data_IF_715554059150
#
_entry.id   IF_715554059150
#
_cell.length_a   1.000
_cell.length_b   1.000
_cell.length_c   1.000
_cell.angle_alpha   90.00
_cell.angle_beta   90.00
_cell.angle_gamma   90.00
#
_symmetry.space_group_name_H-M   'P 1'
#
loop_
_entity.id
_entity.type
_entity.pdbx_description
1 polymer ?
2 non-polymer ?
3 water ?
#
# COMPACT_ATOMS: atom_id res chain seq x y z
N UNK A 6 -8.07 2.16 -15.70
CA UNK A 6 -7.40 1.28 -16.64
C UNK A 6 -5.89 1.35 -16.65
N UNK A 7 -5.32 2.23 -15.84
CA UNK A 7 -3.87 2.40 -15.74
C UNK A 7 -3.45 2.14 -14.30
N UNK A 8 -2.26 1.57 -14.11
CA UNK A 8 -1.68 1.39 -12.79
C UNK A 8 -0.64 2.48 -12.60
N UNK A 9 -0.74 3.23 -11.51
CA UNK A 9 0.23 4.27 -11.19
C UNK A 9 1.15 3.79 -10.07
N UNK A 10 2.45 3.90 -10.29
CA UNK A 10 3.47 3.68 -9.28
C UNK A 10 3.98 5.04 -8.83
N UNK A 11 3.81 5.34 -7.54
CA UNK A 11 3.94 6.68 -6.98
C UNK A 11 5.06 6.69 -5.96
N UNK A 12 6.11 7.47 -6.24
CA UNK A 12 7.14 7.65 -5.24
C UNK A 12 7.93 6.40 -4.92
N UNK A 13 8.47 6.36 -3.72
CA UNK A 13 9.31 5.28 -3.28
C UNK A 13 10.73 5.75 -2.98
N UNK A 14 11.62 4.76 -2.88
CA UNK A 14 13.01 4.97 -2.55
C UNK A 14 13.81 4.06 -3.46
N UNK A 15 14.80 4.60 -4.16
CA UNK A 15 15.58 3.81 -5.10
C UNK A 15 16.89 3.31 -4.52
N UNK A 16 17.13 3.53 -3.22
CA UNK A 16 18.39 3.23 -2.58
C UNK A 16 19.35 4.40 -2.48
N UNK A 17 19.20 5.40 -3.34
CA UNK A 17 20.00 6.62 -3.27
C UNK A 17 19.16 7.86 -3.04
N UNK A 18 17.93 7.84 -3.49
CA UNK A 18 17.08 9.05 -3.54
C UNK A 18 15.65 8.71 -3.15
N UNK A 19 15.03 9.60 -2.42
CA UNK A 19 13.58 9.51 -2.14
C UNK A 19 12.94 10.06 -3.40
N UNK A 20 12.01 9.34 -3.97
CA UNK A 20 11.48 9.69 -5.31
C UNK A 20 10.18 10.49 -5.32
N UNK A 21 10.15 11.45 -6.21
CA UNK A 21 8.88 12.09 -6.55
C UNK A 21 8.32 11.57 -7.86
N UNK A 22 9.06 10.72 -8.59
CA UNK A 22 8.57 10.33 -9.90
C UNK A 22 7.38 9.37 -9.80
N UNK A 23 6.54 9.43 -10.83
CA UNK A 23 5.29 8.69 -10.94
C UNK A 23 5.26 8.05 -12.32
N UNK A 24 5.05 6.74 -12.36
CA UNK A 24 4.99 5.98 -13.60
C UNK A 24 3.60 5.39 -13.78
N UNK A 25 3.12 5.36 -15.02
CA UNK A 25 1.80 4.82 -15.33
C UNK A 25 1.94 3.63 -16.27
N UNK A 26 1.26 2.53 -15.94
CA UNK A 26 1.34 1.28 -16.68
C UNK A 26 0.06 1.04 -17.46
N UNK A 27 0.22 0.85 -18.77
CA UNK A 27 -0.86 0.45 -19.66
C UNK A 27 -0.78 -1.05 -19.88
N UNK A 28 -1.70 -1.85 -19.33
CA UNK A 28 -1.59 -3.31 -19.43
C UNK A 28 -1.77 -3.83 -20.84
N UNK A 29 -2.53 -3.13 -21.67
CA UNK A 29 -2.78 -3.60 -23.01
C UNK A 29 -1.55 -3.45 -23.90
N UNK A 30 -0.68 -2.50 -23.61
CA UNK A 30 0.55 -2.33 -24.36
C UNK A 30 1.77 -2.80 -23.58
N UNK A 31 1.59 -3.15 -22.30
CA UNK A 31 2.68 -3.61 -21.45
C UNK A 31 3.83 -2.61 -21.45
N UNK A 32 3.49 -1.35 -21.11
CA UNK A 32 4.46 -0.28 -21.10
C UNK A 32 4.19 0.64 -19.91
N UNK A 33 5.28 1.09 -19.27
CA UNK A 33 5.24 2.14 -18.26
C UNK A 33 5.72 3.45 -18.89
N UNK A 34 5.11 4.55 -18.49
CA UNK A 34 5.59 5.87 -18.90
C UNK A 34 5.56 6.81 -17.72
N UNK A 35 6.50 7.76 -17.70
CA UNK A 35 6.57 8.74 -16.62
C UNK A 35 5.59 9.89 -16.88
N UNK A 36 4.79 10.21 -15.85
CA UNK A 36 3.86 11.34 -15.88
C UNK A 36 4.34 12.41 -14.92
N UNK A 37 3.48 13.36 -14.57
CA UNK A 37 3.94 14.46 -13.71
C UNK A 37 4.41 13.90 -12.36
N UNK A 38 5.58 14.29 -11.88
CA UNK A 38 6.02 13.81 -10.57
C UNK A 38 5.23 14.47 -9.46
N UNK A 39 5.21 13.78 -8.31
CA UNK A 39 4.74 14.42 -7.09
C UNK A 39 5.49 15.73 -6.87
N UNK A 40 4.83 16.66 -6.19
CA UNK A 40 5.52 17.89 -5.79
C UNK A 40 6.50 17.63 -4.66
N UNK A 41 6.17 16.73 -3.72
CA UNK A 41 7.05 16.35 -2.64
C UNK A 41 7.53 14.91 -2.84
N UNK A 42 8.82 14.68 -2.63
CA UNK A 42 9.34 13.31 -2.64
C UNK A 42 8.74 12.51 -1.50
N UNK A 43 8.35 11.27 -1.79
CA UNK A 43 7.64 10.50 -0.78
C UNK A 43 8.01 9.03 -0.92
N UNK A 44 8.76 8.47 0.03
CA UNK A 44 8.81 7.03 0.14
C UNK A 44 7.91 6.64 1.31
N UNK A 45 7.52 5.37 1.34
CA UNK A 45 6.59 4.94 2.38
C UNK A 45 5.27 5.66 2.27
N UNK A 46 4.84 5.93 1.05
CA UNK A 46 3.65 6.72 0.76
C UNK A 46 2.49 5.77 0.56
N UNK A 47 1.32 6.14 1.04
CA UNK A 47 0.10 5.39 0.79
C UNK A 47 -0.70 6.10 -0.30
N UNK A 48 -1.34 5.33 -1.17
CA UNK A 48 -2.09 5.91 -2.28
C UNK A 48 -3.46 5.24 -2.37
N UNK A 49 -4.46 6.02 -2.75
CA UNK A 49 -5.77 5.47 -3.07
C UNK A 49 -6.45 6.40 -4.06
N UNK A 50 -7.50 5.88 -4.68
CA UNK A 50 -8.20 6.53 -5.76
C UNK A 50 -9.62 6.79 -5.33
N UNK A 51 -10.09 8.02 -5.53
CA UNK A 51 -11.48 8.33 -5.25
C UNK A 51 -11.96 9.41 -6.21
N UNK A 52 -13.03 9.08 -6.94
CA UNK A 52 -13.74 9.99 -7.81
C UNK A 52 -12.80 10.67 -8.81
N UNK A 53 -11.95 9.84 -9.40
CA UNK A 53 -11.12 10.28 -10.49
C UNK A 53 -9.84 10.98 -10.10
N UNK A 54 -9.52 11.03 -8.81
CA UNK A 54 -8.25 11.58 -8.36
C UNK A 54 -7.46 10.50 -7.64
N UNK A 55 -6.14 10.54 -7.78
CA UNK A 55 -5.24 9.68 -7.00
C UNK A 55 -4.70 10.50 -5.85
N UNK A 56 -4.86 10.02 -4.63
CA UNK A 56 -4.35 10.72 -3.46
C UNK A 56 -3.06 10.06 -3.00
N UNK A 57 -2.03 10.86 -2.80
CA UNK A 57 -0.76 10.41 -2.25
C UNK A 57 -0.69 10.97 -0.83
N UNK A 58 -0.58 10.07 0.14
CA UNK A 58 -0.80 10.38 1.53
C UNK A 58 0.48 10.14 2.32
N UNK A 59 0.99 11.20 2.95
CA UNK A 59 2.10 11.00 3.86
C UNK A 59 3.39 10.58 3.18
N UNK A 60 4.21 9.84 3.92
CA UNK A 60 5.48 9.36 3.46
C UNK A 60 6.65 10.09 4.11
N UNK A 61 7.83 9.89 3.52
CA UNK A 61 9.07 10.47 4.02
C UNK A 61 9.84 11.00 2.84
N UNK A 62 10.30 12.26 2.93
CA UNK A 62 11.03 12.85 1.82
C UNK A 62 12.54 12.80 1.99
N UNK A 63 13.03 12.10 3.01
CA UNK A 63 14.44 12.02 3.30
C UNK A 63 14.89 12.91 4.43
N UNK A 64 14.08 13.89 4.80
CA UNK A 64 14.36 14.62 6.03
C UNK A 64 13.13 14.87 6.89
N UNK A 65 11.93 14.81 6.34
CA UNK A 65 10.68 15.09 7.07
C UNK A 65 9.67 13.96 6.91
N UNK A 66 9.09 13.51 8.01
CA UNK A 66 7.94 12.58 7.97
C UNK A 66 6.78 13.49 7.64
N UNK A 67 6.02 13.17 6.63
CA UNK A 67 5.01 14.07 6.06
C UNK A 67 3.59 13.87 6.55
N UNK A 68 2.95 14.97 6.88
CA UNK A 68 1.51 14.97 6.98
C UNK A 68 0.82 15.53 5.73
N UNK A 69 1.58 15.97 4.74
CA UNK A 69 0.94 16.53 3.56
C UNK A 69 0.35 15.45 2.66
N UNK A 70 -0.62 15.87 1.84
CA UNK A 70 -1.40 14.99 0.98
C UNK A 70 -1.56 15.72 -0.35
N UNK A 71 -1.28 15.04 -1.45
CA UNK A 71 -1.52 15.63 -2.76
C UNK A 71 -2.42 14.73 -3.59
N UNK A 72 -3.16 15.34 -4.51
CA UNK A 72 -4.11 14.64 -5.35
C UNK A 72 -3.79 14.87 -6.82
N UNK A 73 -3.78 13.80 -7.59
CA UNK A 73 -3.43 13.85 -9.00
C UNK A 73 -4.69 13.74 -9.86
N UNK A 74 -4.84 14.69 -10.77
CA UNK A 74 -5.89 14.65 -11.79
C UNK A 74 -5.26 14.19 -13.09
N UNK A 75 -5.61 13.01 -13.61
CA UNK A 75 -4.94 12.55 -14.84
C UNK A 75 -5.25 13.40 -16.05
N UNK A 76 -6.44 13.99 -16.12
CA UNK A 76 -6.80 14.78 -17.29
C UNK A 76 -5.91 16.01 -17.44
N UNK A 77 -5.49 16.62 -16.33
CA UNK A 77 -4.62 17.77 -16.38
C UNK A 77 -3.17 17.42 -16.07
N UNK A 78 -2.89 16.17 -15.72
CA UNK A 78 -1.54 15.74 -15.40
C UNK A 78 -0.90 16.65 -14.34
N UNK A 79 -1.64 16.86 -13.24
CA UNK A 79 -1.29 17.84 -12.21
C UNK A 79 -1.59 17.27 -10.83
N UNK A 80 -0.65 17.46 -9.91
CA UNK A 80 -0.83 17.16 -8.50
C UNK A 80 -1.18 18.46 -7.77
N UNK A 81 -2.16 18.40 -6.88
CA UNK A 81 -2.53 19.54 -6.04
C UNK A 81 -2.46 19.15 -4.57
N UNK A 82 -1.94 20.04 -3.73
CA UNK A 82 -1.98 19.81 -2.29
C UNK A 82 -3.41 19.93 -1.78
N UNK A 83 -3.82 19.01 -0.92
CA UNK A 83 -5.13 19.11 -0.27
C UNK A 83 -4.90 19.19 1.24
N UNK A 84 -5.94 18.97 2.04
CA UNK A 84 -5.78 19.14 3.47
C UNK A 84 -4.79 18.12 4.03
N UNK A 85 -3.92 18.54 4.94
CA UNK A 85 -2.95 17.60 5.53
C UNK A 85 -3.55 16.75 6.64
N UNK A 86 -2.93 15.59 6.82
CA UNK A 86 -3.24 14.75 7.96
C UNK A 86 -3.00 15.50 9.27
N UNK A 87 -3.72 15.07 10.31
CA UNK A 87 -3.46 15.60 11.63
C UNK A 87 -2.15 15.09 12.22
N UNK A 88 -1.66 13.93 11.77
CA UNK A 88 -0.44 13.32 12.28
C UNK A 88 0.46 12.95 11.10
N UNK A 89 1.74 13.25 11.21
CA UNK A 89 2.71 12.84 10.21
C UNK A 89 2.84 11.32 10.20
N UNK A 90 2.86 10.75 8.99
CA UNK A 90 2.77 9.29 8.83
C UNK A 90 3.59 8.87 7.63
N UNK A 91 4.66 8.14 7.85
CA UNK A 91 5.32 7.39 6.79
C UNK A 91 5.08 5.91 7.00
N UNK A 92 5.24 5.13 5.94
CA UNK A 92 4.90 3.71 6.06
C UNK A 92 3.43 3.52 6.37
N UNK A 93 2.58 4.39 5.85
CA UNK A 93 1.16 4.43 6.16
C UNK A 93 0.41 3.59 5.15
N UNK A 94 -0.62 2.88 5.63
CA UNK A 94 -1.50 2.11 4.77
C UNK A 94 -2.72 2.94 4.45
N UNK A 95 -3.16 2.88 3.20
CA UNK A 95 -4.23 3.75 2.72
C UNK A 95 -5.18 2.96 1.84
N UNK A 96 -6.48 3.12 2.07
CA UNK A 96 -7.47 2.55 1.16
C UNK A 96 -8.73 3.39 1.22
N UNK A 97 -9.59 3.17 0.24
CA UNK A 97 -10.83 3.93 0.09
C UNK A 97 -12.01 2.99 0.34
N UNK A 98 -13.01 3.49 1.07
CA UNK A 98 -14.26 2.79 1.28
C UNK A 98 -15.38 3.79 1.45
N UNK A 99 -16.41 3.66 0.60
CA UNK A 99 -17.64 4.43 0.71
C UNK A 99 -17.39 5.93 0.78
N UNK A 100 -16.52 6.38 -0.11
CA UNK A 100 -16.29 7.80 -0.26
C UNK A 100 -15.35 8.41 0.73
N UNK A 101 -14.67 7.62 1.56
CA UNK A 101 -13.66 8.14 2.47
C UNK A 101 -12.33 7.43 2.22
N UNK A 102 -11.24 8.17 2.35
CA UNK A 102 -9.89 7.63 2.27
C UNK A 102 -9.39 7.44 3.70
N UNK A 103 -8.98 6.23 4.04
CA UNK A 103 -8.46 5.96 5.38
C UNK A 103 -6.96 5.87 5.36
N UNK A 104 -6.32 6.56 6.31
CA UNK A 104 -4.87 6.53 6.53
C UNK A 104 -4.66 5.77 7.82
N UNK A 105 -4.01 4.60 7.73
CA UNK A 105 -3.96 3.62 8.79
C UNK A 105 -2.54 3.52 9.31
N UNK A 106 -2.35 3.87 10.57
CA UNK A 106 -1.06 3.64 11.17
C UNK A 106 0.04 4.46 10.53
N UNK A 107 1.24 3.91 10.56
CA UNK A 107 2.42 4.59 10.08
C UNK A 107 3.39 4.90 11.20
N UNK A 108 4.32 5.79 10.88
CA UNK A 108 5.44 6.16 11.72
C UNK A 108 5.65 7.65 11.60
N UNK A 109 5.66 8.36 12.73
CA UNK A 109 5.74 9.81 12.71
C UNK A 109 7.16 10.33 12.90
N UNK A 110 8.16 9.44 12.84
CA UNK A 110 9.54 9.75 13.08
C UNK A 110 10.01 9.40 14.47
N UNK A 111 9.08 9.31 15.43
CA UNK A 111 9.44 9.02 16.81
C UNK A 111 8.69 7.81 17.35
N UNK A 112 7.49 7.56 16.82
CA UNK A 112 6.65 6.45 17.34
C UNK A 112 5.85 5.76 16.23
N UNK A 113 5.64 4.45 16.37
CA UNK A 113 4.78 3.73 15.41
C UNK A 113 3.35 4.07 15.88
N UNK A 114 2.47 4.27 14.94
CA UNK A 114 1.12 4.76 15.27
C UNK A 114 0.03 3.71 15.22
N UNK A 115 -0.87 3.77 16.19
CA UNK A 115 -2.10 3.01 16.04
C UNK A 115 -3.28 3.86 15.59
N UNK A 116 -3.10 5.16 15.41
CA UNK A 116 -4.23 6.00 15.06
C UNK A 116 -4.57 5.84 13.57
N UNK A 117 -5.81 6.20 13.25
CA UNK A 117 -6.36 6.05 11.91
C UNK A 117 -7.17 7.30 11.65
N UNK A 118 -7.01 7.91 10.48
CA UNK A 118 -7.84 9.05 10.14
C UNK A 118 -8.45 8.87 8.75
N UNK A 119 -9.58 9.54 8.55
CA UNK A 119 -10.38 9.39 7.34
C UNK A 119 -10.55 10.75 6.69
N UNK A 120 -10.32 10.81 5.37
CA UNK A 120 -10.46 12.04 4.61
C UNK A 120 -11.79 12.03 3.84
N UNK A 121 -12.57 13.10 3.99
CA UNK A 121 -13.80 13.23 3.24
C UNK A 121 -13.62 14.28 2.16
N UNK A 122 -13.62 13.93 0.87
CA UNK A 122 -13.41 14.96 -0.17
C UNK A 122 -14.50 16.02 -0.21
N UNK A 123 -15.69 15.70 0.29
CA UNK A 123 -16.75 16.70 0.33
C UNK A 123 -16.44 17.79 1.33
N UNK A 124 -15.57 17.51 2.31
CA UNK A 124 -15.22 18.46 3.36
C UNK A 124 -13.78 18.95 3.26
N UNK A 125 -12.94 18.32 2.45
CA UNK A 125 -11.50 18.54 2.49
C UNK A 125 -10.99 18.56 3.92
N UNK A 126 -11.39 17.53 4.69
CA UNK A 126 -10.98 17.43 6.08
C UNK A 126 -10.66 15.97 6.42
N UNK A 127 -9.67 15.80 7.28
CA UNK A 127 -9.35 14.50 7.87
C UNK A 127 -9.93 14.48 9.28
N UNK A 128 -10.47 13.34 9.68
CA UNK A 128 -10.98 13.17 11.04
C UNK A 128 -10.49 11.85 11.60
N UNK A 129 -10.11 11.85 12.88
CA UNK A 129 -9.67 10.62 13.51
C UNK A 129 -10.87 9.70 13.69
N UNK A 130 -10.65 8.41 13.46
CA UNK A 130 -11.64 7.40 13.77
C UNK A 130 -11.03 6.47 14.81
N UNK A 131 -11.62 5.30 15.00
CA UNK A 131 -11.16 4.41 16.07
C UNK A 131 -9.74 3.91 15.79
N UNK A 132 -8.90 3.84 16.81
CA UNK A 132 -7.52 3.37 16.58
C UNK A 132 -7.39 1.86 16.53
N UNK A 133 -6.30 1.42 15.90
CA UNK A 133 -5.95 0.01 15.86
C UNK A 133 -5.59 -0.47 17.26
N UNK A 134 -5.74 -1.78 17.46
CA UNK A 134 -5.28 -2.40 18.70
C UNK A 134 -3.77 -2.36 18.80
N UNK A 135 -3.07 -2.57 17.68
CA UNK A 135 -1.63 -2.64 17.65
C UNK A 135 -1.08 -1.61 16.68
N UNK A 136 -0.18 -0.77 17.18
CA UNK A 136 0.47 0.21 16.33
C UNK A 136 1.27 -0.49 15.24
N UNK A 137 1.36 0.14 14.09
CA UNK A 137 2.06 -0.54 13.01
C UNK A 137 2.35 0.42 11.88
N UNK A 138 3.54 0.31 11.32
CA UNK A 138 3.90 0.92 10.06
C UNK A 138 4.25 -0.18 9.08
N UNK A 139 4.36 0.19 7.81
CA UNK A 139 4.62 -0.81 6.81
C UNK A 139 3.49 -1.80 6.73
N UNK A 140 2.26 -1.32 6.97
CA UNK A 140 1.05 -2.11 7.06
C UNK A 140 0.36 -2.10 5.70
N UNK A 141 -0.15 -3.26 5.29
CA UNK A 141 -0.98 -3.34 4.10
C UNK A 141 -2.44 -3.17 4.46
N UNK A 142 -3.16 -2.41 3.64
CA UNK A 142 -4.57 -2.13 3.88
C UNK A 142 -5.39 -2.49 2.65
N UNK A 143 -6.42 -3.31 2.86
CA UNK A 143 -7.28 -3.84 1.82
C UNK A 143 -8.72 -3.63 2.22
N UNK A 144 -9.59 -3.49 1.22
CA UNK A 144 -11.02 -3.32 1.44
C UNK A 144 -11.75 -4.48 0.80
N UNK A 145 -12.58 -5.17 1.58
CA UNK A 145 -13.35 -6.30 1.06
C UNK A 145 -14.70 -6.32 1.76
N UNK A 146 -15.76 -6.16 0.97
CA UNK A 146 -17.13 -6.36 1.44
C UNK A 146 -17.45 -5.49 2.65
N UNK A 147 -17.08 -4.22 2.55
CA UNK A 147 -17.45 -3.24 3.53
C UNK A 147 -16.59 -3.21 4.78
N UNK A 148 -15.50 -3.98 4.83
CA UNK A 148 -14.59 -3.95 5.95
C UNK A 148 -13.21 -3.56 5.44
N UNK A 149 -12.46 -2.82 6.25
CA UNK A 149 -11.08 -2.49 5.94
C UNK A 149 -10.20 -3.42 6.76
N UNK A 150 -9.25 -4.08 6.11
CA UNK A 150 -8.32 -4.95 6.80
C UNK A 150 -6.95 -4.30 6.85
N UNK A 151 -6.36 -4.25 8.05
CA UNK A 151 -5.00 -3.81 8.26
C UNK A 151 -4.15 -5.06 8.52
N UNK A 152 -3.17 -5.29 7.65
CA UNK A 152 -2.47 -6.57 7.54
C UNK A 152 -0.99 -6.36 7.84
N UNK A 153 -0.52 -7.00 8.90
CA UNK A 153 0.89 -6.98 9.21
C UNK A 153 1.42 -5.61 9.57
N UNK A 154 2.70 -5.42 9.30
CA UNK A 154 3.41 -4.22 9.65
C UNK A 154 4.50 -4.48 10.68
N UNK A 155 4.95 -3.37 11.27
CA UNK A 155 6.03 -3.36 12.24
C UNK A 155 5.63 -2.40 13.33
N UNK A 156 5.69 -2.84 14.58
CA UNK A 156 5.27 -2.02 15.71
C UNK A 156 6.43 -1.33 16.41
N UNK A 157 7.64 -1.44 15.85
CA UNK A 157 8.83 -0.90 16.47
C UNK A 157 9.63 -1.92 17.25
N UNK A 158 8.99 -2.99 17.70
CA UNK A 158 9.67 -4.08 18.40
C UNK A 158 9.52 -5.42 17.69
N UNK A 159 8.43 -5.62 16.97
CA UNK A 159 8.07 -6.92 16.41
C UNK A 159 7.55 -6.74 15.00
N UNK A 160 7.92 -7.64 14.10
CA UNK A 160 7.29 -7.72 12.80
C UNK A 160 5.99 -8.50 12.97
N UNK A 161 4.91 -7.95 12.47
CA UNK A 161 3.58 -8.39 12.86
C UNK A 161 3.01 -9.40 11.89
N UNK A 162 2.34 -10.40 12.44
CA UNK A 162 1.42 -11.22 11.67
C UNK A 162 -0.03 -10.87 11.94
N UNK A 163 -0.33 -9.98 12.87
CA UNK A 163 -1.71 -9.76 13.22
C UNK A 163 -2.45 -8.97 12.14
N UNK A 164 -3.75 -9.20 12.08
CA UNK A 164 -4.64 -8.66 11.07
C UNK A 164 -5.87 -8.12 11.80
N UNK A 165 -6.20 -6.86 11.55
CA UNK A 165 -7.34 -6.21 12.16
C UNK A 165 -8.34 -5.79 11.09
N UNK A 166 -9.62 -5.91 11.42
CA UNK A 166 -10.70 -5.58 10.49
C UNK A 166 -11.55 -4.44 11.05
N UNK A 167 -11.81 -3.44 10.22
CA UNK A 167 -12.53 -2.24 10.63
C UNK A 167 -13.94 -2.24 10.04
N UNK A 168 -14.93 -2.11 10.91
CA UNK A 168 -16.31 -1.92 10.49
C UNK A 168 -16.67 -0.44 10.59
N UNK A 169 -16.83 0.26 9.46
CA UNK A 169 -17.07 1.71 9.51
C UNK A 169 -18.39 2.08 10.14
N UNK A 170 -19.38 1.20 10.07
CA UNK A 170 -20.69 1.54 10.62
C UNK A 170 -20.70 1.51 12.14
N UNK A 171 -19.84 0.72 12.76
CA UNK A 171 -19.72 0.72 14.21
C UNK A 171 -18.46 1.39 14.69
N UNK A 172 -17.57 1.79 13.78
CA UNK A 172 -16.32 2.45 14.14
C UNK A 172 -15.53 1.61 15.15
N UNK A 173 -15.26 0.36 14.76
CA UNK A 173 -14.57 -0.58 15.62
C UNK A 173 -13.66 -1.51 14.81
N UNK A 174 -12.44 -1.73 15.32
CA UNK A 174 -11.52 -2.71 14.77
C UNK A 174 -11.59 -3.96 15.63
N UNK A 175 -11.46 -5.12 14.99
CA UNK A 175 -11.33 -6.38 15.71
C UNK A 175 -10.24 -7.24 15.06
N UNK A 176 -9.58 -8.05 15.88
CA UNK A 176 -8.53 -8.93 15.39
C UNK A 176 -9.15 -10.21 14.82
N UNK A 177 -8.70 -10.57 13.61
CA UNK A 177 -9.12 -11.80 12.95
C UNK A 177 -7.94 -12.74 12.86
N UNK A 178 -8.00 -13.76 12.02
CA UNK A 178 -6.91 -14.73 11.96
C UNK A 178 -5.63 -14.02 11.51
N UNK A 179 -4.51 -14.21 12.21
CA UNK A 179 -3.24 -13.59 11.80
C UNK A 179 -2.71 -14.26 10.54
N UNK A 180 -1.86 -13.52 9.83
CA UNK A 180 -1.05 -14.12 8.78
C UNK A 180 -0.28 -15.30 9.35
N UNK A 181 0.01 -16.27 8.48
CA UNK A 181 0.89 -17.37 8.90
C UNK A 181 2.33 -16.90 9.02
N UNK A 182 2.77 -16.00 8.13
CA UNK A 182 4.11 -15.41 8.18
C UNK A 182 4.02 -13.95 8.59
N UNK A 183 4.90 -13.53 9.50
CA UNK A 183 5.00 -12.11 9.84
C UNK A 183 5.49 -11.31 8.63
N UNK A 184 4.88 -10.15 8.41
CA UNK A 184 5.17 -9.40 7.19
C UNK A 184 5.08 -7.91 7.47
N UNK A 185 6.22 -7.24 7.50
CA UNK A 185 6.24 -5.78 7.41
C UNK A 185 6.58 -5.42 5.97
N UNK A 186 6.16 -4.23 5.55
CA UNK A 186 6.38 -3.83 4.17
C UNK A 186 5.65 -4.75 3.20
N UNK A 187 4.47 -5.16 3.57
CA UNK A 187 3.67 -6.12 2.82
C UNK A 187 2.75 -5.33 1.90
N UNK A 188 2.52 -5.85 0.71
CA UNK A 188 1.51 -5.30 -0.19
C UNK A 188 0.27 -6.19 -0.16
N UNK A 189 -0.90 -5.55 -0.23
CA UNK A 189 -2.16 -6.28 -0.15
C UNK A 189 -3.09 -5.82 -1.26
N UNK A 190 -3.89 -6.75 -1.77
CA UNK A 190 -4.95 -6.40 -2.69
C UNK A 190 -6.02 -7.48 -2.62
N UNK A 191 -7.18 -7.14 -3.16
CA UNK A 191 -8.38 -7.96 -3.05
C UNK A 191 -8.79 -8.36 -4.45
N UNK A 192 -9.07 -9.65 -4.62
CA UNK A 192 -9.56 -10.13 -5.91
C UNK A 192 -10.49 -11.31 -5.66
N UNK A 193 -11.73 -11.17 -6.13
CA UNK A 193 -12.71 -12.24 -6.15
C UNK A 193 -12.90 -12.85 -4.76
N UNK A 194 -13.01 -11.96 -3.77
CA UNK A 194 -13.36 -12.36 -2.44
C UNK A 194 -12.23 -12.88 -1.59
N UNK A 195 -10.99 -12.79 -2.05
CA UNK A 195 -9.84 -13.13 -1.24
C UNK A 195 -8.95 -11.90 -1.09
N UNK A 196 -8.29 -11.79 0.06
CA UNK A 196 -7.28 -10.76 0.29
C UNK A 196 -5.91 -11.43 0.12
N UNK A 197 -5.08 -10.88 -0.74
CA UNK A 197 -3.76 -11.42 -0.96
C UNK A 197 -2.74 -10.56 -0.23
N UNK A 198 -1.89 -11.22 0.55
CA UNK A 198 -0.78 -10.56 1.23
C UNK A 198 0.49 -11.01 0.52
N UNK A 199 1.21 -10.05 -0.04
CA UNK A 199 2.27 -10.29 -1.00
C UNK A 199 3.59 -9.84 -0.43
N UNK A 200 4.54 -10.76 -0.31
CA UNK A 200 5.89 -10.36 0.07
C UNK A 200 5.98 -9.78 1.47
N UNK A 201 6.97 -8.90 1.65
CA UNK A 201 7.27 -8.28 2.93
C UNK A 201 8.56 -8.79 3.54
N UNK A 202 8.74 -8.47 4.82
CA UNK A 202 9.92 -8.85 5.59
C UNK A 202 9.45 -9.37 6.93
N UNK A 203 9.95 -10.53 7.33
CA UNK A 203 9.52 -11.10 8.61
C UNK A 203 10.49 -10.85 9.74
N UNK A 204 11.50 -10.01 9.53
CA UNK A 204 12.52 -9.75 10.53
C UNK A 204 13.81 -10.50 10.28
N UNK A 205 13.79 -11.56 9.49
CA UNK A 205 15.05 -12.14 9.05
C UNK A 205 15.11 -12.51 7.59
N UNK A 206 13.97 -12.61 6.90
CA UNK A 206 13.89 -12.99 5.48
C UNK A 206 13.04 -12.02 4.66
N UNK A 207 13.52 -11.59 3.52
CA UNK A 207 12.72 -10.81 2.55
C UNK A 207 11.91 -11.89 1.85
N UNK A 208 10.61 -11.74 1.82
CA UNK A 208 9.72 -12.82 1.40
C UNK A 208 9.31 -12.79 -0.06
N UNK A 209 9.33 -13.94 -0.69
CA UNK A 209 8.60 -14.12 -1.93
C UNK A 209 7.29 -14.87 -1.74
N UNK A 210 6.95 -15.28 -0.53
CA UNK A 210 5.72 -16.01 -0.35
C UNK A 210 4.51 -15.07 -0.38
N UNK A 211 3.36 -15.66 -0.68
CA UNK A 211 2.10 -14.95 -0.86
C UNK A 211 1.03 -15.78 -0.18
N UNK A 212 0.18 -15.15 0.62
CA UNK A 212 -0.94 -15.84 1.24
C UNK A 212 -2.25 -15.12 0.94
N UNK A 213 -3.33 -15.89 0.91
CA UNK A 213 -4.65 -15.39 0.59
C UNK A 213 -5.61 -15.69 1.72
N UNK A 214 -6.38 -14.70 2.11
CA UNK A 214 -7.34 -14.79 3.21
C UNK A 214 -8.74 -14.92 2.67
N UNK A 215 -9.46 -15.94 3.15
CA UNK A 215 -10.88 -16.12 2.86
C UNK A 215 -11.64 -15.66 4.09
N UNK A 216 -12.40 -14.57 4.02
CA UNK A 216 -13.10 -14.10 5.24
C UNK A 216 -14.14 -15.08 5.76
N UNK A 217 -14.79 -15.83 4.87
CA UNK A 217 -15.85 -16.76 5.30
C UNK A 217 -15.30 -17.83 6.23
N UNK A 218 -14.09 -18.32 5.95
CA UNK A 218 -13.45 -19.35 6.76
C UNK A 218 -12.45 -18.79 7.76
N UNK A 219 -12.19 -17.49 7.71
CA UNK A 219 -11.21 -16.84 8.58
C UNK A 219 -9.87 -17.57 8.52
N UNK A 220 -9.36 -17.75 7.31
CA UNK A 220 -8.21 -18.60 7.05
C UNK A 220 -7.31 -18.01 5.97
N UNK A 221 -6.00 -18.04 6.23
CA UNK A 221 -4.98 -17.69 5.26
C UNK A 221 -4.41 -18.97 4.65
N UNK A 222 -4.23 -18.98 3.32
CA UNK A 222 -3.61 -20.09 2.63
C UNK A 222 -2.44 -19.59 1.78
N UNK A 223 -1.35 -20.34 1.77
CA UNK A 223 -0.23 -20.03 0.89
C UNK A 223 -0.60 -20.31 -0.56
N UNK A 224 -0.29 -19.38 -1.46
CA UNK A 224 -0.49 -19.60 -2.87
C UNK A 224 0.88 -19.54 -3.55
N UNK A 225 0.91 -19.38 -4.86
CA UNK A 225 2.19 -19.46 -5.55
C UNK A 225 3.08 -18.29 -5.12
N UNK A 226 4.37 -18.51 -4.94
CA UNK A 226 5.26 -17.41 -4.55
C UNK A 226 5.70 -16.58 -5.75
N UNK A 227 6.07 -15.35 -5.45
CA UNK A 227 6.68 -14.47 -6.43
C UNK A 227 7.98 -15.08 -6.94
N UNK A 228 8.38 -14.68 -8.14
CA UNK A 228 9.67 -15.12 -8.64
C UNK A 228 10.82 -14.39 -7.97
N UNK A 229 10.57 -13.22 -7.38
CA UNK A 229 11.58 -12.39 -6.73
C UNK A 229 11.08 -11.99 -5.35
N UNK A 230 11.95 -12.10 -4.35
CA UNK A 230 11.64 -11.63 -3.01
C UNK A 230 11.50 -10.12 -3.00
N UNK A 231 10.47 -9.63 -2.30
CA UNK A 231 10.08 -8.22 -2.38
C UNK A 231 9.49 -7.76 -1.06
N UNK A 232 10.19 -6.88 -0.36
CA UNK A 232 9.62 -6.13 0.75
C UNK A 232 9.45 -4.67 0.32
N UNK A 233 8.59 -3.94 1.01
CA UNK A 233 8.29 -2.59 0.56
C UNK A 233 7.68 -2.58 -0.83
N UNK A 234 6.89 -3.59 -1.14
CA UNK A 234 6.35 -3.80 -2.48
C UNK A 234 4.99 -3.12 -2.58
N UNK A 235 4.70 -2.52 -3.72
CA UNK A 235 3.39 -1.94 -3.99
C UNK A 235 2.55 -2.95 -4.74
N UNK A 236 1.27 -3.04 -4.38
CA UNK A 236 0.42 -4.09 -4.92
C UNK A 236 -0.94 -3.50 -5.25
N UNK A 237 -1.47 -3.85 -6.41
CA UNK A 237 -2.84 -3.46 -6.73
C UNK A 237 -3.40 -4.44 -7.76
N UNK A 238 -4.71 -4.37 -7.92
CA UNK A 238 -5.45 -5.31 -8.76
C UNK A 238 -6.03 -4.54 -9.93
N UNK A 239 -5.94 -5.13 -11.12
CA UNK A 239 -6.57 -4.57 -12.31
C UNK A 239 -6.91 -5.70 -13.27
N UNK A 240 -8.20 -5.75 -13.65
CA UNK A 240 -8.72 -6.69 -14.64
C UNK A 240 -8.33 -8.12 -14.34
N UNK A 241 -8.50 -8.48 -13.09
CA UNK A 241 -8.34 -9.86 -12.71
C UNK A 241 -6.91 -10.29 -12.47
N UNK A 242 -5.94 -9.37 -12.45
CA UNK A 242 -4.56 -9.70 -12.16
C UNK A 242 -4.11 -8.85 -10.99
N UNK A 243 -3.29 -9.44 -10.11
CA UNK A 243 -2.66 -8.71 -9.01
C UNK A 243 -1.23 -8.37 -9.44
N UNK A 244 -0.88 -7.09 -9.39
CA UNK A 244 0.46 -6.66 -9.76
C UNK A 244 1.28 -6.37 -8.52
N UNK A 245 2.51 -6.91 -8.50
CA UNK A 245 3.49 -6.65 -7.46
C UNK A 245 4.55 -5.78 -8.10
N UNK A 246 4.70 -4.56 -7.60
CA UNK A 246 5.46 -3.50 -8.24
C UNK A 246 6.66 -3.17 -7.38
N UNK A 247 7.85 -3.39 -7.93
CA UNK A 247 9.00 -2.90 -7.22
C UNK A 247 9.27 -3.66 -5.93
N UNK A 248 9.87 -2.95 -4.99
CA UNK A 248 10.25 -3.52 -3.71
C UNK A 248 11.76 -3.63 -3.54
N UNK A 249 12.15 -4.41 -2.54
CA UNK A 249 13.53 -4.56 -2.14
C UNK A 249 13.75 -6.02 -1.75
N UNK A 250 14.76 -6.65 -2.35
CA UNK A 250 14.99 -8.08 -2.17
C UNK A 250 16.00 -8.37 -1.07
N UNK A 251 16.40 -7.35 -0.31
CA UNK A 251 17.41 -7.45 0.72
C UNK A 251 18.77 -6.98 0.29
N UNK A 252 19.04 -6.97 -1.02
CA UNK A 252 20.29 -6.50 -1.56
C UNK A 252 20.13 -5.38 -2.57
N UNK A 253 19.01 -5.29 -3.24
CA UNK A 253 18.80 -4.32 -4.35
C UNK A 253 17.36 -3.82 -4.40
N UNK A 254 17.19 -2.55 -4.73
CA UNK A 254 15.85 -2.00 -5.00
C UNK A 254 15.46 -2.51 -6.39
N UNK A 255 14.20 -2.86 -6.53
CA UNK A 255 13.75 -3.53 -7.77
C UNK A 255 12.96 -2.64 -8.72
N UNK A 256 13.26 -2.77 -9.99
CA UNK A 256 12.37 -2.17 -10.97
C UNK A 256 11.44 -3.18 -11.63
N UNK A 257 11.55 -4.46 -11.28
CA UNK A 257 10.71 -5.45 -11.93
C UNK A 257 9.30 -5.46 -11.36
N UNK A 258 8.39 -6.01 -12.14
CA UNK A 258 6.97 -6.00 -11.82
C UNK A 258 6.46 -7.36 -12.25
N UNK A 259 5.68 -8.02 -11.39
CA UNK A 259 5.08 -9.28 -11.79
C UNK A 259 3.59 -9.27 -11.50
N UNK A 260 2.87 -10.11 -12.24
CA UNK A 260 1.42 -10.14 -12.20
C UNK A 260 0.95 -11.55 -11.89
N UNK A 261 0.04 -11.68 -10.93
CA UNK A 261 -0.50 -12.97 -10.51
C UNK A 261 -1.87 -13.19 -11.15
N UNK A 262 -2.04 -14.35 -11.79
CA UNK A 262 -3.33 -14.69 -12.37
C UNK A 262 -3.97 -15.78 -11.51
N UNK A 263 -5.06 -15.52 -10.80
CA UNK A 263 -5.64 -16.59 -9.95
C UNK A 263 -6.16 -17.78 -10.74
N UNK A 264 -6.48 -17.60 -12.02
CA UNK A 264 -6.91 -18.72 -12.83
C UNK A 264 -5.78 -19.70 -13.08
N UNK A 265 -4.53 -19.25 -12.98
CA UNK A 265 -3.35 -20.05 -13.23
C UNK A 265 -2.55 -20.36 -11.98
N UNK A 266 -2.82 -19.69 -10.87
CA UNK A 266 -1.93 -19.71 -9.70
C UNK A 266 -0.48 -19.55 -10.10
N UNK A 267 -0.22 -18.54 -10.94
CA UNK A 267 1.13 -18.28 -11.42
C UNK A 267 1.39 -16.79 -11.46
N UNK A 268 2.63 -16.41 -11.15
CA UNK A 268 3.11 -15.05 -11.33
C UNK A 268 3.92 -15.00 -12.62
N UNK A 269 3.78 -13.91 -13.37
CA UNK A 269 4.59 -13.72 -14.57
C UNK A 269 5.15 -12.31 -14.59
N UNK A 270 6.40 -12.18 -15.03
CA UNK A 270 7.01 -10.87 -15.11
C UNK A 270 6.37 -10.10 -16.26
N UNK A 271 6.11 -8.81 -16.03
CA UNK A 271 5.66 -7.92 -17.10
C UNK A 271 6.73 -6.84 -17.26
N UNK A 272 6.39 -5.74 -17.92
CA UNK A 272 7.39 -4.72 -18.22
C UNK A 272 7.90 -4.07 -16.95
N UNK A 273 9.21 -3.81 -16.85
CA UNK A 273 9.75 -3.18 -15.62
C UNK A 273 9.58 -1.68 -15.61
N UNK A 274 9.64 -1.14 -14.39
CA UNK A 274 9.61 0.29 -14.18
C UNK A 274 10.89 0.92 -14.73
N UNK A 275 10.80 2.21 -15.06
CA UNK A 275 11.98 2.97 -15.44
C UNK A 275 12.93 3.13 -14.27
N UNK A 276 12.39 3.35 -13.07
CA UNK A 276 13.19 3.60 -11.88
C UNK A 276 12.84 2.60 -10.81
N UNK A 277 13.87 1.92 -10.30
CA UNK A 277 13.68 0.99 -9.20
C UNK A 277 13.13 1.73 -7.99
N UNK A 278 12.33 1.03 -7.19
CA UNK A 278 11.75 1.70 -6.05
C UNK A 278 11.11 0.71 -5.10
N UNK A 279 11.33 0.95 -3.82
CA UNK A 279 10.62 0.29 -2.74
C UNK A 279 9.87 1.35 -1.96
N UNK A 280 8.95 0.92 -1.10
CA UNK A 280 8.15 1.90 -0.40
C UNK A 280 7.31 2.71 -1.35
N UNK A 281 6.89 2.09 -2.45
CA UNK A 281 6.15 2.72 -3.53
C UNK A 281 4.66 2.50 -3.31
N UNK A 282 3.88 3.54 -3.56
CA UNK A 282 2.44 3.42 -3.54
C UNK A 282 1.91 3.10 -4.94
N UNK A 283 0.93 2.20 -5.00
CA UNK A 283 0.38 1.74 -6.27
C UNK A 283 -1.13 1.93 -6.24
N UNK A 284 -1.65 2.61 -7.28
CA UNK A 284 -3.06 2.94 -7.40
C UNK A 284 -3.52 2.57 -8.80
N UNK A 285 -4.81 2.26 -8.93
CA UNK A 285 -5.42 1.91 -10.20
C UNK A 285 -6.52 2.93 -10.50
N UNK A 286 -6.45 3.54 -11.67
CA UNK A 286 -7.45 4.53 -12.07
C UNK A 286 -7.64 4.42 -13.58
#
# INVERSE_FOLDING_TARGET
GSHMNGLIYAVGGYDGNTHLNSVEAYDPERNEWSLVAPLSTRRSGVGVAVLNGLIYAVGGYDGNTHLNSVEAYDPERNEWSLVAPLSTRRSGVGVAVLNGLIYAVGGYDGNTHLNSVEAYDPERNEWSLVAPLSTRRSGVGVAVLNGLIYAVGGYDGNTHLNSVEAYDPERNEWSLVAPLSTRRSGVGVAVLNGLIYAVGGYDGNTHLNSVEAYDPERNEWSLVAPLSTRRSGVGVAVLNGLIYAVGGYDGNTHLNSVEAYDPERNEWSLVAPLSTRRSGVGVAVL
#
